data_IF_840198660817
#
_entry.id   IF_840198660817
#
_cell.length_a   1.000
_cell.length_b   1.000
_cell.length_c   1.000
_cell.angle_alpha   90.00
_cell.angle_beta   90.00
_cell.angle_gamma   90.00
#
_symmetry.space_group_name_H-M   'P 1'
#
loop_
_entity.id
_entity.type
_entity.pdbx_description
1 polymer ?
#
# COMPACT_ATOMS: atom_id res chain seq x y z
N UNK A 1 -24.77 30.85 12.40
CA UNK A 1 -25.59 29.90 12.12
C UNK A 1 -24.78 28.61 11.51
N UNK A 2 -25.31 27.43 12.19
CA UNK A 2 -24.36 25.83 11.33
C UNK A 2 -25.68 25.40 10.28
N UNK A 3 -24.69 26.05 8.99
CA UNK A 3 -25.98 25.16 7.88
C UNK A 3 -26.15 24.11 7.93
N UNK A 4 -27.44 23.96 8.14
CA UNK A 4 -27.90 22.02 8.41
C UNK A 4 -27.01 21.83 7.08
N UNK A 5 -26.54 20.65 7.15
CA UNK A 5 -26.26 19.79 6.03
C UNK A 5 -27.00 19.19 5.48
N UNK A 6 -27.48 19.65 4.37
CA UNK A 6 -29.18 19.09 3.81
C UNK A 6 -28.55 17.63 3.87
N UNK A 7 -29.12 16.77 4.43
CA UNK A 7 -29.01 14.92 4.53
C UNK A 7 -28.74 14.90 3.00
N UNK A 8 -27.87 13.82 1.91
CA UNK A 8 -28.10 13.42 1.07
C UNK A 8 -28.81 12.32 1.28
N UNK A 9 -29.49 12.42 0.15
CA UNK A 9 -30.71 10.99 -0.31
C UNK A 9 -30.03 9.75 -0.10
N UNK A 10 -30.87 8.80 0.40
CA UNK A 10 -30.65 7.36 0.55
C UNK A 10 -31.59 6.99 -0.79
N UNK A 11 -30.50 6.18 -1.85
CA UNK A 11 -30.98 5.15 -2.67
C UNK A 11 -31.43 3.72 -1.98
N UNK A 12 -32.67 3.59 -2.23
CA UNK A 12 -32.72 2.10 -1.65
C UNK A 12 -32.46 0.51 -2.43
N UNK A 13 -32.23 -0.16 -2.32
CA UNK A 13 -32.20 -1.11 -2.91
C UNK A 13 -31.77 -1.31 -4.74
N UNK A 14 -30.72 -0.60 -4.81
CA UNK A 14 -29.49 0.18 -6.00
C UNK A 14 -28.75 -1.39 -5.87
N UNK A 15 -29.15 -1.88 -7.39
CA UNK A 15 -28.03 -3.36 -8.13
C UNK A 15 -26.78 -2.96 -8.59
N UNK A 16 -25.86 -3.48 -7.75
CA UNK A 16 -24.19 -2.86 -8.25
C UNK A 16 -24.21 -3.59 -10.06
N UNK A 17 -23.83 -2.70 -10.98
CA UNK A 17 -23.45 -3.13 -12.12
C UNK A 17 -22.52 -3.87 -13.06
N UNK A 18 -21.22 -2.99 -12.32
CA UNK A 18 -20.23 -3.38 -12.78
C UNK A 18 -18.81 -3.05 -11.90
N UNK A 19 -17.89 -2.72 -12.00
CA UNK A 19 -16.50 -2.09 -11.24
C UNK A 19 -15.77 -1.09 -11.86
N UNK A 20 -15.50 -0.07 -11.43
CA UNK A 20 -14.56 1.16 -12.06
C UNK A 20 -13.20 1.01 -11.94
N UNK A 21 -12.56 1.86 -11.82
CA UNK A 21 -11.19 1.67 -11.58
C UNK A 21 -10.66 2.12 -10.08
N UNK A 22 -9.58 2.01 -9.57
CA UNK A 22 -9.19 2.50 -8.14
C UNK A 22 -9.84 1.52 -7.00
N UNK A 23 -10.65 0.78 -7.24
CA UNK A 23 -11.10 -0.16 -6.22
C UNK A 23 -13.17 -0.15 -6.29
N UNK A 24 -13.60 0.73 -6.66
CA UNK A 24 -14.84 1.03 -7.03
C UNK A 24 -16.15 0.22 -7.34
N UNK A 25 -16.81 0.13 -7.26
CA UNK A 25 -18.01 -0.84 -8.30
C UNK A 25 -19.04 0.71 -8.58
N UNK A 26 -19.58 0.34 -9.65
CA UNK A 26 -20.75 1.06 -10.51
C UNK A 26 -22.36 0.86 -10.03
N UNK A 27 -22.94 1.46 -10.17
CA UNK A 27 -24.34 0.92 -9.77
C UNK A 27 -24.97 2.54 -10.71
N UNK A 28 -25.99 2.72 -11.40
CA UNK A 28 -26.39 3.42 -12.09
C UNK A 28 -28.23 4.12 -11.45
N UNK A 29 -28.81 4.93 -11.16
CA UNK A 29 -29.77 5.33 -10.73
C UNK A 29 -30.22 6.62 -11.38
N UNK A 30 -31.03 6.74 -12.62
CA UNK A 30 -31.73 7.74 -13.39
C UNK A 30 -30.79 8.28 -14.19
N UNK A 31 -29.80 7.90 -14.80
CA UNK A 31 -28.58 7.93 -15.67
C UNK A 31 -27.37 8.80 -15.19
N UNK A 32 -27.12 8.84 -13.38
CA UNK A 32 -26.22 9.00 -12.63
C UNK A 32 -24.98 8.06 -12.32
N UNK A 33 -24.13 8.21 -12.91
CA UNK A 33 -23.05 7.33 -12.49
C UNK A 33 -22.76 7.06 -10.74
N UNK A 34 -22.90 5.88 -10.20
CA UNK A 34 -22.66 6.28 -8.72
C UNK A 34 -21.36 4.90 -8.16
N UNK A 35 -20.41 5.94 -7.79
CA UNK A 35 -19.07 4.88 -7.60
C UNK A 35 -19.28 4.85 -5.96
N UNK A 36 -19.43 3.33 -5.48
CA UNK A 36 -19.38 2.59 -4.42
C UNK A 36 -18.12 1.85 -4.04
N UNK A 37 -17.71 1.98 -2.75
CA UNK A 37 -16.46 0.92 -2.17
C UNK A 37 -16.83 -0.11 -1.46
N UNK A 38 -16.27 -1.20 -1.98
CA UNK A 38 -16.36 -2.56 -0.96
C UNK A 38 -17.68 -3.40 -1.39
N UNK A 39 -18.38 -3.07 -2.50
CA UNK A 39 -19.15 -3.71 -3.07
C UNK A 39 -19.14 -4.73 -4.37
N UNK A 40 -19.44 -5.02 -4.79
CA UNK A 40 -19.31 -6.20 -5.88
C UNK A 40 -20.92 -6.43 -6.98
N UNK A 41 -20.52 -6.57 -8.47
CA UNK A 41 -21.42 -6.36 -9.45
C UNK A 41 -22.73 -7.48 -9.03
N UNK A 42 -23.89 -7.43 -8.91
CA UNK A 42 -25.17 -8.32 -8.32
C UNK A 42 -25.16 -8.17 -6.89
N UNK A 43 -24.79 -7.41 -6.09
CA UNK A 43 -25.16 -7.15 -4.73
C UNK A 43 -26.32 -6.09 -5.37
N UNK A 44 -27.19 -6.04 -4.21
CA UNK A 44 -28.22 -5.10 -4.07
C UNK A 44 -28.36 -4.79 -2.83
N UNK A 45 -28.12 -2.82 -2.94
CA UNK A 45 -27.70 -2.50 -1.06
C UNK A 45 -28.52 -1.38 -1.36
N UNK A 46 -28.80 -0.52 -0.60
CA UNK A 46 -29.21 0.68 0.19
C UNK A 46 -27.85 1.91 0.18
N UNK A 47 -28.01 2.95 -0.75
CA UNK A 47 -26.07 3.45 -0.39
C UNK A 47 -27.34 4.94 -0.05
N UNK A 48 -26.22 4.90 0.96
CA UNK A 48 -26.08 6.51 1.04
C UNK A 48 -25.41 7.37 0.48
N UNK A 49 -25.31 8.35 0.20
CA UNK A 49 -24.85 9.22 -0.84
C UNK A 49 -23.90 10.13 0.21
N UNK A 50 -22.36 10.27 -0.33
CA UNK A 50 -21.52 10.87 0.42
C UNK A 50 -20.86 12.27 0.08
N UNK A 51 -20.93 12.07 -1.33
CA UNK A 51 -20.78 13.18 -2.24
C UNK A 51 -21.27 13.64 -3.79
N UNK A 52 -21.43 14.71 -3.94
CA UNK A 52 -22.51 14.75 -5.76
C UNK A 52 -21.50 15.61 -6.28
N UNK A 53 -21.44 15.13 -7.39
CA UNK A 53 -20.37 15.55 -8.20
C UNK A 53 -21.30 16.24 -9.85
N UNK A 54 -20.85 16.78 -10.50
CA UNK A 54 -21.73 17.21 -11.84
C UNK A 54 -21.89 16.24 -12.76
N UNK A 55 -21.43 14.71 -12.84
CA UNK A 55 -21.06 13.83 -13.60
C UNK A 55 -21.18 12.67 -13.13
N UNK A 56 -21.17 12.48 -11.72
CA UNK A 56 -21.13 11.15 -10.72
C UNK A 56 -21.38 11.63 -9.26
N UNK A 57 -21.94 10.44 -8.53
CA UNK A 57 -21.80 10.30 -7.04
C UNK A 57 -21.22 9.00 -6.38
N UNK A 58 -20.80 9.57 -5.13
CA UNK A 58 -20.13 8.72 -4.36
C UNK A 58 -20.88 8.72 -3.43
N UNK A 59 -21.11 7.40 -2.73
CA UNK A 59 -22.09 6.75 -2.34
C UNK A 59 -21.34 5.14 -0.98
N UNK A 60 -21.78 5.40 -0.46
CA UNK A 60 -21.49 3.81 0.19
C UNK A 60 -22.76 3.04 0.69
N UNK A 61 -22.28 1.95 0.13
CA UNK A 61 -23.32 0.64 1.23
C UNK A 61 -23.88 0.98 2.70
N UNK A 62 -25.00 0.99 3.05
CA UNK A 62 -25.02 1.04 4.26
C UNK A 62 -25.71 -0.20 5.02
N UNK A 63 -26.68 -0.62 4.12
CA UNK A 63 -27.41 -1.82 3.96
C UNK A 63 -27.49 -3.34 2.69
N UNK A 64 -26.99 -4.00 3.18
CA UNK A 64 -27.48 -5.34 2.15
C UNK A 64 -28.58 -6.02 1.94
N UNK A 65 -29.23 -6.21 1.08
CA UNK A 65 -30.51 -6.99 1.32
C UNK A 65 -30.42 -8.28 0.64
N UNK A 66 -29.00 -8.02 -0.54
CA UNK A 66 -28.72 -9.61 -1.47
C UNK A 66 -27.16 -9.34 -1.80
N UNK A 67 -26.09 -10.37 -1.04
CA UNK A 67 -24.65 -10.54 -2.00
C UNK A 67 -25.10 -11.29 -2.74
N UNK A 68 -23.82 -10.84 -3.77
CA UNK A 68 -23.83 -11.61 -4.95
C UNK A 68 -23.11 -12.97 -4.86
N UNK A 69 -23.79 -13.61 -5.77
CA UNK A 69 -22.76 -15.18 -5.43
C UNK A 69 -21.78 -15.38 -6.01
N UNK A 70 -20.98 -14.31 -6.50
CA UNK A 70 -19.75 -13.82 -6.99
C UNK A 70 -18.86 -13.35 -6.09
N UNK A 71 -19.35 -13.07 -4.61
CA UNK A 71 -18.38 -12.16 -3.65
C UNK A 71 -17.65 -13.52 -2.94
N UNK A 72 -16.32 -12.77 -3.02
CA UNK A 72 -15.67 -13.27 -1.83
C UNK A 72 -15.25 -12.85 -0.64
N UNK A 73 -14.83 -14.15 0.34
CA UNK A 73 -14.56 -13.39 1.91
C UNK A 73 -13.38 -12.91 1.97
N UNK A 74 -12.71 -11.68 2.19
CA UNK A 74 -11.66 -10.68 2.19
C UNK A 74 -10.66 -11.77 3.50
N UNK A 75 -9.81 -12.15 3.36
CA UNK A 75 -9.04 -12.60 4.39
C UNK A 75 -8.20 -11.62 5.39
N UNK A 76 -7.88 -10.42 4.75
CA UNK A 76 -7.74 -9.51 5.91
C UNK A 76 -9.06 -8.82 6.83
N UNK A 77 -8.40 -8.93 8.07
CA UNK A 77 -9.50 -8.60 9.07
C UNK A 77 -9.39 -7.23 9.42
N UNK A 78 -8.49 -6.03 8.16
CA UNK A 78 -8.68 -4.77 8.22
C UNK A 78 -9.38 -4.21 7.06
N UNK A 79 -10.19 -5.46 6.47
CA UNK A 79 -10.48 -4.73 5.04
C UNK A 79 -11.60 -3.52 5.41
N UNK A 80 -11.55 -2.86 4.42
CA UNK A 80 -13.15 -1.76 4.75
C UNK A 80 -12.09 -0.76 4.89
N UNK A 81 -11.65 -0.85 5.98
CA UNK A 81 -10.85 0.32 6.65
C UNK A 81 -9.51 0.73 6.27
N UNK A 82 -8.82 0.04 6.97
CA UNK A 82 -7.19 -0.35 6.29
C UNK A 82 -7.08 0.89 4.77
N UNK A 83 -7.88 0.48 3.87
CA UNK A 83 -8.28 1.25 2.73
C UNK A 83 -7.09 0.54 2.03
N UNK A 84 -6.23 0.23 2.08
CA UNK A 84 -4.82 -0.64 0.81
C UNK A 84 -5.21 -1.23 0.39
N UNK A 85 -5.94 -2.46 0.52
CA UNK A 85 -6.68 -3.29 -0.24
C UNK A 85 -7.98 -3.08 -0.31
N UNK A 86 -8.56 -2.99 -1.88
CA UNK A 86 -9.69 -2.19 -2.05
C UNK A 86 -10.68 -3.54 -2.84
N UNK A 87 -10.16 -4.86 -3.53
CA UNK A 87 -10.72 -5.83 -4.04
C UNK A 87 -10.84 -6.89 -3.48
N UNK A 88 -10.89 -7.32 -1.81
CA UNK A 88 -10.51 -9.00 -1.29
C UNK A 88 -12.09 -8.96 -1.25
N UNK A 89 -12.94 -8.55 -1.85
CA UNK A 89 -14.11 -9.06 -2.17
C UNK A 89 -14.56 -9.52 -2.88
N UNK A 90 -13.90 -9.43 -4.06
CA UNK A 90 -13.93 -10.24 -5.41
C UNK A 90 -12.79 -11.38 -5.98
N UNK A 91 -13.57 -12.08 -6.63
CA UNK A 91 -12.08 -13.75 -6.67
C UNK A 91 -11.56 -12.83 -7.62
N UNK A 92 -10.40 -13.22 -7.31
CA UNK A 92 -9.05 -13.27 -8.09
C UNK A 92 -9.20 -13.21 -9.81
N UNK A 93 -9.69 -14.59 -10.20
CA UNK A 93 -10.15 -14.04 -11.40
C UNK A 93 -11.15 -12.85 -11.97
N UNK A 94 -12.22 -12.90 -11.61
CA UNK A 94 -12.87 -12.03 -11.77
C UNK A 94 -12.00 -10.23 -11.26
N UNK A 95 -10.65 -9.71 -10.98
CA UNK A 95 -10.18 -9.05 -10.62
C UNK A 95 -9.61 -9.16 -11.60
N UNK A 96 -8.94 -9.90 -12.46
CA UNK A 96 -8.04 -10.13 -13.41
C UNK A 96 -8.95 -9.70 -14.96
N UNK A 97 -10.33 -10.57 -14.56
CA UNK A 97 -11.76 -9.84 -15.84
C UNK A 97 -11.63 -8.22 -16.16
N UNK A 98 -11.56 -7.77 -14.54
CA UNK A 98 -12.49 -6.16 -14.12
C UNK A 98 -11.07 -5.61 -14.77
N UNK A 99 -10.17 -5.98 -14.38
CA UNK A 99 -8.36 -5.02 -15.14
C UNK A 99 -8.51 -4.96 -16.56
N UNK A 100 -8.77 -6.41 -17.40
CA UNK A 100 -8.69 -6.62 -18.37
C UNK A 100 -9.70 -5.81 -18.89
N UNK A 101 -10.89 -5.44 -19.00
CA UNK A 101 -12.18 -4.45 -19.37
C UNK A 101 -11.56 -3.25 -19.12
N UNK A 102 -11.30 -2.83 -17.97
CA UNK A 102 -10.33 -1.38 -17.60
C UNK A 102 -9.45 -1.17 -18.64
N UNK A 103 -8.15 -1.59 -19.26
CA UNK A 103 -7.02 -2.12 -19.82
C UNK A 103 -8.12 -1.49 -21.79
N UNK A 104 -8.95 -2.72 -21.87
CA UNK A 104 -9.06 -2.30 -23.01
C UNK A 104 -10.15 -1.07 -23.31
N UNK A 105 -11.40 -0.43 -22.66
CA UNK A 105 -12.11 0.32 -22.77
C UNK A 105 -11.16 1.86 -22.07
N UNK A 106 -10.50 1.76 -21.44
CA UNK A 106 -9.28 2.85 -21.73
C UNK A 106 -8.53 3.33 -22.97
N UNK A 107 -8.10 2.12 -23.50
CA UNK A 107 -7.27 2.46 -25.29
C UNK A 107 -8.12 2.79 -26.09
N UNK A 108 -9.59 1.86 -26.07
CA UNK A 108 -11.07 2.27 -27.23
C UNK A 108 -11.33 3.57 -26.91
N UNK A 109 -11.70 3.73 -25.39
CA UNK A 109 -12.98 5.25 -25.18
C UNK A 109 -11.61 5.81 -25.26
N UNK A 110 -10.45 6.39 -24.72
CA UNK A 110 -9.47 7.46 -24.19
C UNK A 110 -8.65 7.69 -25.85
N UNK A 111 -7.82 5.93 -25.61
CA UNK A 111 -7.14 6.29 -26.80
C UNK A 111 -7.69 6.10 -28.41
N UNK A 112 -8.84 5.99 -28.53
CA UNK A 112 -9.38 5.92 -29.97
C UNK A 112 -8.45 4.89 -30.76
N UNK A 113 -8.35 3.98 -30.22
CA UNK A 113 -7.62 3.23 -30.75
C UNK A 113 -8.26 1.55 -31.34
N UNK A 114 -8.25 1.50 -33.07
CA UNK A 114 -8.25 -0.46 -32.81
C UNK A 114 -7.40 -0.96 -32.15
N UNK A 115 -7.60 -1.72 -31.68
CA UNK A 115 -7.07 -3.01 -30.59
C UNK A 115 -6.81 -4.46 -31.58
N UNK A 116 -5.56 -5.01 -32.24
CA UNK A 116 -5.48 -6.36 -32.23
C UNK A 116 -6.34 -7.24 -31.08
N UNK A 117 -6.29 -8.71 -31.00
CA UNK A 117 -6.79 -9.18 -29.92
C UNK A 117 -5.63 -8.98 -29.21
N UNK A 118 -6.05 -8.69 -27.95
CA UNK A 118 -5.69 -8.28 -26.48
C UNK A 118 -5.38 -9.63 -25.70
N UNK A 119 -3.86 -10.05 -25.49
CA UNK A 119 -4.30 -10.95 -24.88
C UNK A 119 -3.98 -10.95 -22.90
N UNK A 120 -4.72 -11.84 -22.77
CA UNK A 120 -4.97 -11.54 -21.11
C UNK A 120 -4.29 -11.63 -20.11
N UNK A 121 -4.75 -10.50 -19.23
CA UNK A 121 -3.39 -10.13 -18.08
C UNK A 121 -3.31 -11.60 -17.62
N UNK A 122 -1.85 -11.54 -17.29
CA UNK A 122 -0.90 -12.18 -16.71
C UNK A 122 -1.15 -11.86 -15.03
N UNK A 123 -1.80 -12.85 -14.73
CA UNK A 123 -2.14 -13.08 -12.90
C UNK A 123 -0.74 -12.93 -12.41
N UNK A 124 -0.93 -12.71 -11.01
CA UNK A 124 0.49 -12.82 -10.00
C UNK A 124 0.18 -14.14 -9.48
N UNK A 125 1.04 -15.09 -9.20
CA UNK A 125 1.10 -16.66 -9.00
C UNK A 125 0.71 -16.05 -6.76
N UNK A 126 0.99 -15.29 -6.68
CA UNK A 126 0.81 -14.97 -4.94
C UNK A 126 -0.37 -13.55 -4.89
N UNK A 127 -1.07 -13.88 -4.32
CA UNK A 127 -1.92 -12.69 -4.02
C UNK A 127 -2.17 -12.12 -2.59
N UNK A 128 -0.99 -13.26 -1.96
CA UNK A 128 -0.94 -12.74 -0.55
C UNK A 128 0.94 -12.65 -0.02
N UNK A 129 1.30 -11.90 0.65
CA UNK A 129 2.84 -11.74 1.38
C UNK A 129 3.63 -11.27 -0.11
N UNK A 130 3.30 -10.69 -1.08
CA UNK A 130 3.75 -10.96 -2.66
C UNK A 130 4.68 -9.54 -2.19
N UNK A 131 4.20 -8.38 -1.14
CA UNK A 131 5.06 -7.25 -0.93
C UNK A 131 6.39 -7.19 -0.28
N UNK A 132 7.42 -6.67 -1.53
CA UNK A 132 8.82 -6.96 -0.49
C UNK A 132 8.94 -5.21 -0.04
N UNK A 133 8.11 -4.32 0.14
CA UNK A 133 8.56 -3.29 0.58
C UNK A 133 6.91 -2.68 1.35
N UNK A 134 6.68 -2.42 2.89
CA UNK A 134 5.84 -1.56 3.18
C UNK A 134 6.26 -0.62 4.36
N UNK A 135 5.41 0.70 4.15
CA UNK A 135 5.70 1.88 4.96
C UNK A 135 4.62 1.71 6.00
N UNK A 136 5.11 1.57 7.54
CA UNK A 136 3.93 2.14 8.12
C UNK A 136 4.55 2.91 9.45
N UNK A 137 3.28 3.84 9.31
CA UNK A 137 3.35 5.11 10.08
C UNK A 137 3.22 5.11 11.84
N UNK A 138 3.46 5.47 12.82
CA UNK A 138 3.29 5.91 14.01
C UNK A 138 2.61 7.05 14.46
N UNK A 139 1.70 6.95 14.80
CA UNK A 139 1.13 7.76 15.21
C UNK A 139 0.20 8.20 16.56
N UNK A 140 -0.18 9.49 17.42
CA UNK A 140 -0.26 9.56 18.53
C UNK A 140 -1.90 9.65 18.01
N UNK A 141 -2.23 9.51 17.06
CA UNK A 141 -3.49 9.45 16.58
C UNK A 141 -4.25 8.25 15.91
N UNK A 142 -4.58 7.25 16.92
CA UNK A 142 -5.10 5.91 16.56
C UNK A 142 -6.79 6.24 15.79
N UNK A 143 -6.82 5.71 15.24
CA UNK A 143 -8.30 5.71 14.19
C UNK A 143 -9.33 4.88 15.06
N UNK A 144 -10.40 5.02 15.45
CA UNK A 144 -11.20 4.37 16.60
C UNK A 144 -12.27 3.99 14.98
N UNK A 145 -13.04 2.91 15.49
CA UNK A 145 -13.86 2.08 14.29
C UNK A 145 -15.19 2.51 14.85
N UNK A 146 -16.34 2.73 13.77
CA UNK A 146 -17.36 2.74 14.16
C UNK A 146 -18.10 1.82 15.34
N UNK A 147 -17.85 0.99 15.76
CA UNK A 147 -17.85 -0.06 16.95
C UNK A 147 -17.46 0.55 17.90
N UNK A 148 -16.09 0.44 18.21
CA UNK A 148 -15.41 1.28 19.24
C UNK A 148 -15.78 2.57 19.61
N UNK A 149 -16.42 3.66 18.40
CA UNK A 149 -17.16 4.68 18.72
C UNK A 149 -18.32 4.41 19.55
N UNK A 150 -19.23 3.48 19.51
CA UNK A 150 -20.28 3.71 20.12
C UNK A 150 -20.54 2.37 21.01
N UNK A 151 -19.40 1.81 21.17
CA UNK A 151 -19.10 1.94 22.92
C UNK A 151 -19.07 2.66 23.59
N UNK A 152 -18.83 4.01 23.12
CA UNK A 152 -18.39 4.93 24.50
C UNK A 152 -17.69 4.82 25.19
N UNK A 153 -16.30 3.65 25.15
CA UNK A 153 -15.45 3.83 25.87
C UNK A 153 -14.37 5.16 25.52
N UNK A 154 -13.55 5.23 26.64
CA UNK A 154 -12.35 6.30 27.07
C UNK A 154 -11.37 5.03 26.54
N UNK A 155 -10.55 5.37 25.97
CA UNK A 155 -9.52 4.83 25.53
C UNK A 155 -8.15 5.81 25.36
N UNK A 156 -7.36 5.58 26.94
CA UNK A 156 -6.26 5.69 27.10
C UNK A 156 -5.14 5.78 26.36
N UNK A 157 -5.02 4.39 25.57
CA UNK A 157 -3.53 4.36 24.61
C UNK A 157 -4.33 4.90 22.91
N UNK A 158 -3.38 5.82 22.89
CA UNK A 158 -4.51 6.53 21.36
C UNK A 158 -2.70 6.59 19.66
N UNK A 159 -1.98 6.03 20.73
CA UNK A 159 -0.70 5.17 20.03
C UNK A 159 -1.02 4.37 19.24
N UNK A 160 -0.50 3.72 17.74
CA UNK A 160 -1.02 3.26 16.81
C UNK A 160 0.09 3.16 16.01
N UNK A 161 0.61 2.14 15.27
CA UNK A 161 1.21 1.68 14.14
C UNK A 161 0.39 1.04 13.21
N UNK A 162 0.45 1.86 12.08
CA UNK A 162 -0.23 1.04 11.12
C UNK A 162 -0.36 1.87 9.43
N UNK A 163 -1.30 1.92 8.69
CA UNK A 163 -1.78 2.85 8.11
C UNK A 163 -2.84 4.07 8.03
N UNK A 164 -2.29 4.98 7.38
CA UNK A 164 -3.34 6.27 6.86
C UNK A 164 -4.97 6.00 6.76
N UNK A 165 -5.78 6.32 7.24
CA UNK A 165 -7.40 5.98 6.82
C UNK A 165 -7.83 6.89 5.58
N UNK A 166 -7.85 6.28 4.41
CA UNK A 166 -8.27 6.99 3.48
C UNK A 166 -9.37 8.69 3.51
N UNK A 167 -8.87 9.48 3.17
CA UNK A 167 -8.99 11.55 3.94
C UNK A 167 -8.81 11.33 5.35
N UNK A 168 -8.41 10.81 6.32
CA UNK A 168 -8.03 10.95 7.18
C UNK A 168 -6.30 10.81 7.70
N UNK A 169 -5.59 11.98 6.54
CA UNK A 169 -4.02 11.72 6.77
C UNK A 169 -3.44 11.95 8.20
N UNK A 170 -4.22 12.64 8.94
CA UNK A 170 -3.45 12.72 10.67
C UNK A 170 -4.04 11.45 11.54
N UNK A 171 -4.73 10.54 10.83
CA UNK A 171 -5.11 9.26 11.37
C UNK A 171 -4.62 8.00 11.49
N UNK A 172 -4.23 6.81 12.25
CA UNK A 172 -3.53 5.60 11.84
C UNK A 172 -4.56 4.28 11.72
N UNK A 173 -4.28 3.85 10.95
CA UNK A 173 -5.27 2.61 11.54
C UNK A 173 -4.17 1.23 12.56
N UNK A 174 -4.52 1.34 13.84
CA UNK A 174 -3.66 0.32 14.31
C UNK A 174 -3.94 -1.12 13.67
N UNK A 175 -2.73 -2.00 13.43
CA UNK A 175 -2.92 -2.87 12.42
C UNK A 175 -2.06 -4.21 13.01
N UNK A 176 -2.51 -5.49 13.41
CA UNK A 176 -1.94 -6.28 13.84
C UNK A 176 -1.32 -7.56 12.96
N UNK A 177 -2.00 -7.50 11.79
CA UNK A 177 -1.33 -8.26 10.64
C UNK A 177 -1.97 -7.81 9.11
N UNK A 178 -0.59 -7.22 8.64
CA UNK A 178 -0.54 -7.37 7.03
C UNK A 178 -0.56 -8.28 6.16
N UNK A 179 -1.44 -8.91 5.72
CA UNK A 179 -1.02 -9.99 4.44
C UNK A 179 -0.59 -9.65 3.15
N UNK A 180 0.26 -8.18 2.92
CA UNK A 180 0.45 -7.82 1.85
C UNK A 180 2.57 -8.23 2.14
N UNK A 181 3.03 -7.94 3.14
CA UNK A 181 4.53 -8.53 2.86
C UNK A 181 4.41 -9.80 4.35
N UNK A 182 5.33 -10.58 3.93
CA UNK A 182 6.02 -11.59 4.32
C UNK A 182 5.80 -11.50 6.09
N UNK A 183 5.23 -12.43 7.09
CA UNK A 183 5.36 -12.31 8.71
C UNK A 183 6.29 -11.68 9.30
N UNK A 184 7.54 -12.16 9.22
CA UNK A 184 8.44 -11.31 9.82
C UNK A 184 8.59 -9.39 10.08
N UNK A 185 7.66 -8.92 9.14
CA UNK A 185 7.37 -7.44 8.82
C UNK A 185 6.29 -7.46 10.08
N UNK A 186 5.25 -8.03 9.73
CA UNK A 186 4.32 -8.03 11.32
C UNK A 186 4.84 -8.19 12.46
N UNK A 187 6.14 -9.22 12.91
CA UNK A 187 6.51 -9.46 14.15
C UNK A 187 7.72 -8.15 14.73
N UNK A 188 7.93 -7.55 13.42
CA UNK A 188 9.03 -6.32 13.54
C UNK A 188 8.41 -5.07 14.51
N UNK A 189 7.23 -5.27 13.23
CA UNK A 189 6.06 -4.07 14.00
C UNK A 189 5.62 -4.13 14.96
N UNK A 190 5.03 -5.44 15.45
CA UNK A 190 4.75 -5.19 16.59
C UNK A 190 5.24 -5.42 18.30
N UNK A 191 6.81 -6.42 17.79
CA UNK A 191 8.02 -5.73 18.56
C UNK A 191 8.38 -4.42 18.95
N UNK A 192 8.10 -3.57 18.01
CA UNK A 192 8.63 -1.96 18.52
C UNK A 192 7.46 -1.70 18.80
N UNK A 193 6.07 -1.57 18.07
CA UNK A 193 4.84 -1.24 19.14
C UNK A 193 4.84 -1.01 20.19
N UNK A 194 5.29 -2.31 20.72
CA UNK A 194 4.89 -3.05 22.09
C UNK A 194 6.54 -2.58 23.42
N UNK A 195 7.24 -2.83 22.42
CA UNK A 195 8.26 -2.00 23.19
C UNK A 195 8.58 -0.64 23.69
N UNK A 196 7.93 0.19 22.48
CA UNK A 196 7.49 1.53 22.83
C UNK A 196 6.60 1.88 23.61
N UNK A 197 5.24 1.04 23.72
CA UNK A 197 4.34 1.13 25.02
C UNK A 197 4.96 0.96 26.26
N UNK A 198 5.82 0.35 26.16
CA UNK A 198 6.47 -0.59 27.45
C UNK A 198 7.34 0.33 28.06
N UNK A 199 7.94 1.10 27.67
CA UNK A 199 9.04 2.18 27.50
C UNK A 199 8.35 3.59 27.50
N UNK A 200 7.36 3.79 27.22
CA UNK A 200 6.64 5.48 26.79
C UNK A 200 7.96 6.43 25.96
N UNK A 201 7.28 5.73 24.75
CA UNK A 201 8.04 6.45 23.73
C UNK A 201 7.03 7.06 23.09
N UNK A 202 7.37 8.50 22.53
CA UNK A 202 6.36 9.14 22.03
C UNK A 202 6.14 8.98 20.11
N UNK A 203 4.70 9.04 19.95
CA UNK A 203 4.67 8.64 18.63
C UNK A 203 4.14 9.83 18.01
N UNK A 204 4.57 10.59 16.81
CA UNK A 204 4.72 11.45 15.92
C UNK A 204 3.30 12.06 15.69
N UNK A 205 2.96 13.42 16.21
CA UNK A 205 1.69 14.09 16.03
C UNK A 205 1.82 14.96 14.67
N UNK A 206 1.58 14.16 13.49
CA UNK A 206 1.50 15.03 12.31
C UNK A 206 1.59 16.64 12.33
N UNK A 207 0.03 17.12 13.22
CA UNK A 207 -0.04 18.33 12.89
C UNK A 207 0.55 19.37 14.11
N UNK A 208 0.66 18.65 15.41
CA UNK A 208 1.56 19.94 16.78
C UNK A 208 3.04 19.59 16.14
N UNK A 209 3.56 18.10 15.08
CA UNK A 209 5.03 18.25 15.01
C UNK A 209 5.81 17.97 16.15
N UNK A 210 5.33 17.06 16.70
CA UNK A 210 6.01 16.50 18.16
C UNK A 210 6.02 15.18 18.08
N UNK A 211 6.89 14.33 19.10
CA UNK A 211 7.09 13.17 19.49
C UNK A 211 7.48 12.72 18.36
N UNK A 212 8.22 11.36 19.03
CA UNK A 212 9.45 10.86 18.50
C UNK A 212 9.28 9.95 17.42
N UNK A 213 8.93 8.73 17.23
CA UNK A 213 8.33 7.60 16.35
C UNK A 213 7.91 8.35 15.42
N UNK A 214 8.17 8.34 14.14
CA UNK A 214 7.41 8.90 12.53
C UNK A 214 6.85 7.69 11.49
N UNK A 215 7.97 6.78 11.19
CA UNK A 215 7.87 5.65 10.25
C UNK A 215 8.84 4.66 10.63
N UNK A 216 8.43 3.73 9.88
CA UNK A 216 9.04 1.98 9.77
C UNK A 216 8.54 1.61 8.52
N UNK A 217 10.01 1.76 7.54
CA UNK A 217 9.96 0.69 6.38
C UNK A 217 10.53 -0.25 6.45
N UNK A 218 10.00 -1.39 6.24
CA UNK A 218 10.69 -2.76 5.97
C UNK A 218 10.40 -3.49 4.29
N UNK A 219 11.96 -3.80 4.22
CA UNK A 219 12.01 -4.54 3.27
C UNK A 219 12.44 -5.52 3.04
N UNK A 220 12.10 -6.81 1.96
CA UNK A 220 12.59 -8.38 1.91
C UNK A 220 13.30 -8.04 0.73
N UNK A 221 13.91 -9.33 0.41
CA UNK A 221 14.17 -9.94 -0.59
C UNK A 221 14.04 -10.97 -1.03
N UNK A 222 14.09 -11.79 -2.21
CA UNK A 222 13.74 -13.05 -2.34
C UNK A 222 14.75 -14.06 -2.26
N UNK A 223 15.90 -13.37 -2.05
CA UNK A 223 16.90 -14.29 -1.30
C UNK A 223 17.15 -14.28 -0.13
N UNK A 224 15.73 -13.46 0.70
CA UNK A 224 16.07 -13.84 2.55
C UNK A 224 16.85 -12.78 2.82
N UNK A 225 17.18 -11.47 2.36
CA UNK A 225 18.01 -10.15 2.80
C UNK A 225 16.30 -9.47 3.31
N UNK A 226 16.93 -8.94 4.80
CA UNK A 226 16.08 -7.98 5.69
C UNK A 226 16.38 -6.35 6.13
N UNK A 227 15.53 -5.36 5.60
CA UNK A 227 15.91 -4.07 5.67
C UNK A 227 14.98 -3.66 6.36
N UNK A 228 15.59 -3.01 7.29
CA UNK A 228 14.82 -2.48 8.26
C UNK A 228 15.34 -0.81 8.46
N UNK A 229 14.00 0.13 8.04
CA UNK A 229 14.84 1.66 8.30
C UNK A 229 13.47 2.37 9.52
N UNK A 230 13.55 3.02 10.53
CA UNK A 230 13.05 3.54 11.23
C UNK A 230 13.63 4.88 10.87
N UNK A 231 12.23 5.77 11.03
CA UNK A 231 12.00 7.73 10.89
C UNK A 231 11.73 8.02 12.29
N UNK A 232 12.47 8.70 12.76
CA UNK A 232 12.11 9.48 14.30
C UNK A 232 12.59 11.05 13.93
N UNK A 233 12.06 11.37 14.89
CA UNK A 233 12.37 12.84 15.33
C UNK A 233 12.93 13.23 16.22
N UNK A 234 14.48 13.83 16.59
CA UNK A 234 14.92 13.77 17.74
C UNK A 234 15.92 15.02 17.73
N UNK A 235 15.85 15.87 19.02
CA UNK A 235 15.79 17.34 19.54
C UNK A 235 16.43 17.03 20.38
N UNK A 236 16.96 16.11 21.35
CA UNK A 236 17.51 16.09 22.43
C UNK A 236 18.86 14.51 22.20
N UNK A 237 19.60 14.76 23.54
CA UNK A 237 20.83 13.99 23.35
C UNK A 237 20.08 12.57 23.71
N UNK A 238 19.37 13.26 25.15
CA UNK A 238 18.47 12.11 25.77
C UNK A 238 17.22 11.41 24.54
N UNK A 239 16.87 11.87 23.87
CA UNK A 239 15.93 11.14 22.51
C UNK A 239 16.90 10.43 22.02
N UNK A 240 17.93 10.57 21.43
CA UNK A 240 19.08 9.75 20.57
C UNK A 240 19.37 8.73 21.74
N UNK A 241 19.67 8.97 22.88
CA UNK A 241 20.11 7.61 23.68
C UNK A 241 18.85 6.58 23.26
N UNK A 242 17.69 7.28 23.74
CA UNK A 242 16.63 6.06 24.24
C UNK A 242 16.19 5.73 22.71
N UNK A 243 16.36 6.04 21.95
CA UNK A 243 16.28 5.73 20.01
C UNK A 243 17.22 4.39 20.23
N UNK A 244 18.57 4.66 20.35
CA UNK A 244 19.55 3.94 20.53
C UNK A 244 18.92 2.45 21.00
N UNK A 245 18.57 2.49 22.23
CA UNK A 245 17.72 1.41 23.11
C UNK A 245 16.75 0.45 22.23
N UNK A 246 16.32 1.33 21.62
CA UNK A 246 15.03 1.08 20.38
C UNK A 246 15.97 0.10 19.13
N UNK A 247 17.09 0.69 18.79
CA UNK A 247 18.03 -0.23 17.84
C UNK A 247 18.34 -1.36 18.22
N UNK A 248 19.16 -1.30 19.23
CA UNK A 248 19.66 -2.12 20.13
C UNK A 248 18.86 -3.39 20.17
N UNK A 249 17.49 -3.08 20.95
CA UNK A 249 16.62 -4.16 21.28
C UNK A 249 15.71 -5.00 19.62
N UNK A 250 15.63 -4.20 19.11
CA UNK A 250 15.30 -4.86 17.43
C UNK A 250 16.60 -5.15 17.08
N UNK A 251 17.69 -5.08 17.08
CA UNK A 251 18.98 -5.63 16.54
C UNK A 251 19.34 -6.83 17.41
N UNK A 252 19.18 -7.17 18.67
CA UNK A 252 18.70 -8.53 19.20
C UNK A 252 17.85 -9.37 19.48
N UNK A 253 16.45 -8.75 19.11
CA UNK A 253 15.31 -9.72 18.88
C UNK A 253 15.57 -10.37 17.49
N UNK A 254 15.93 -9.51 16.68
CA UNK A 254 15.78 -9.95 14.84
C UNK A 254 16.89 -10.05 14.43
N UNK A 255 17.94 -11.01 14.63
CA UNK A 255 19.37 -11.42 14.29
C UNK A 255 19.22 -11.63 12.79
N UNK A 256 18.32 -11.59 11.51
CA UNK A 256 17.82 -12.20 10.77
C UNK A 256 18.11 -10.59 10.02
N UNK A 257 17.93 -9.43 10.68
CA UNK A 257 17.91 -8.27 9.93
C UNK A 257 19.49 -8.08 9.62
N UNK A 258 19.50 -8.02 8.04
CA UNK A 258 20.88 -7.65 7.34
C UNK A 258 21.26 -6.10 7.06
N UNK A 259 20.48 -5.60 7.27
CA UNK A 259 20.44 -3.63 7.52
C UNK A 259 19.60 -3.28 8.24
N UNK A 260 20.05 -2.62 9.23
CA UNK A 260 19.33 -1.98 10.65
C UNK A 260 19.77 -0.39 10.09
N UNK A 261 18.63 0.38 9.97
CA UNK A 261 19.03 1.39 9.31
C UNK A 261 18.09 2.61 9.74
N UNK A 262 18.51 3.85 10.05
CA UNK A 262 17.32 5.32 10.77
C UNK A 262 17.85 6.38 9.65
N UNK A 263 16.70 7.29 10.02
CA UNK A 263 16.85 8.27 9.69
C UNK A 263 16.19 9.17 10.37
N UNK A 264 16.80 10.78 10.57
CA UNK A 264 16.01 11.71 11.52
C UNK A 264 15.84 12.35 10.72
N UNK A 265 14.59 12.68 10.79
CA UNK A 265 13.39 13.74 10.19
C UNK A 265 12.55 14.69 11.16
N UNK A 266 13.59 15.84 10.94
CA UNK A 266 12.62 17.23 11.65
C UNK A 266 12.26 18.07 11.14
N UNK A 267 11.65 17.45 9.86
CA UNK A 267 11.02 18.25 8.57
C UNK A 267 9.21 17.82 9.19
N UNK A 268 8.72 19.05 8.72
CA UNK A 268 7.00 18.86 8.70
C UNK A 268 6.48 17.46 7.54
N UNK A 269 7.05 17.13 6.58
CA UNK A 269 7.25 16.57 5.50
C UNK A 269 7.96 14.61 6.22
N UNK A 270 7.30 13.76 5.80
CA UNK A 270 7.61 11.78 5.48
C UNK A 270 8.66 11.80 4.55
N UNK A 271 8.87 12.61 3.79
CA UNK A 271 10.07 12.24 3.00
C UNK A 271 11.66 12.15 3.42
N UNK A 272 12.01 10.79 2.91
CA UNK A 272 13.46 10.69 3.84
C UNK A 272 14.32 11.01 2.30
N UNK A 273 13.81 11.49 1.07
CA UNK A 273 14.89 11.16 0.15
C UNK A 273 16.54 12.37 -0.14
N UNK A 274 16.13 13.75 0.81
CA UNK A 274 17.14 14.77 1.13
C UNK A 274 17.70 14.58 2.15
N UNK A 275 16.95 13.20 3.43
CA UNK A 275 17.92 13.33 4.60
C UNK A 275 18.91 11.83 4.56
N UNK A 276 19.69 12.24 5.75
CA UNK A 276 20.98 11.46 5.87
C UNK A 276 20.48 9.99 6.37
N UNK A 277 21.15 8.99 5.49
CA UNK A 277 20.37 7.35 5.78
C UNK A 277 21.71 6.86 6.79
N UNK A 278 21.42 6.47 8.28
CA UNK A 278 22.72 5.89 9.35
C UNK A 278 22.47 4.57 9.14
N UNK A 279 23.30 3.88 9.07
CA UNK A 279 23.66 2.76 9.58
C UNK A 279 23.77 2.25 10.38
N UNK A 280 22.55 1.40 11.92
CA UNK A 280 22.92 1.14 13.01
C UNK A 280 24.00 -0.41 13.16
N UNK A 281 23.37 -1.16 12.40
CA UNK A 281 24.13 -2.47 12.37
C UNK A 281 23.37 -3.22 10.79
N UNK A 282 24.96 -3.93 10.78
CA UNK A 282 25.00 -4.82 9.22
C UNK A 282 24.99 -3.95 7.76
N UNK A 283 24.48 -3.66 6.56
CA UNK A 283 25.09 -3.19 5.91
C UNK A 283 23.61 -2.09 5.64
N UNK A 284 24.31 -0.73 4.76
CA UNK A 284 23.72 -0.30 4.25
C UNK A 284 22.92 -0.05 2.87
N UNK A 285 22.23 -1.34 2.60
CA UNK A 285 21.63 -1.61 1.74
C UNK A 285 21.23 -3.40 1.90
N UNK A 286 20.34 -4.23 0.91
CA UNK A 286 20.58 -5.56 0.82
C UNK A 286 20.17 -5.66 -0.70
N UNK A 287 20.69 -6.87 -0.96
CA UNK A 287 20.60 -7.52 -2.63
C UNK A 287 19.02 -8.02 -2.94
N UNK A 288 18.95 -8.35 -4.01
CA UNK A 288 17.77 -8.77 -4.86
C UNK A 288 18.44 -9.18 -5.75
N UNK A 289 17.63 -10.19 -6.31
CA UNK A 289 18.04 -11.38 -7.36
C UNK A 289 16.69 -11.27 -8.53
N UNK A 290 17.09 -11.50 -9.69
CA UNK A 290 16.82 -11.56 -10.84
C UNK A 290 17.50 -12.39 -12.34
N UNK A 291 17.04 -13.86 -12.02
CA UNK A 291 17.91 -14.62 -13.29
C UNK A 291 19.28 -14.05 -12.60
N UNK A 292 20.69 -14.09 -13.57
CA UNK A 292 21.73 -13.80 -13.16
C UNK A 292 22.43 -12.72 -12.50
N UNK A 293 21.19 -11.54 -12.12
CA UNK A 293 21.55 -10.18 -11.86
C UNK A 293 21.33 -9.86 -10.63
N UNK A 294 22.27 -9.05 -9.63
CA UNK A 294 21.83 -9.02 -8.53
C UNK A 294 21.98 -7.49 -8.41
N UNK A 295 20.71 -7.05 -7.87
CA UNK A 295 20.31 -5.61 -7.39
C UNK A 295 20.44 -4.69 -6.65
N UNK A 296 21.45 -4.20 -5.77
CA UNK A 296 21.61 -3.56 -4.76
C UNK A 296 20.83 -2.33 -4.63
N UNK A 297 20.05 -2.40 -3.55
CA UNK A 297 18.79 -2.17 -2.57
C UNK A 297 18.99 -1.11 -1.64
N UNK A 298 18.91 0.18 -2.09
CA UNK A 298 19.28 1.15 -0.39
C UNK A 298 18.19 1.78 -0.27
N UNK A 299 18.25 2.43 1.28
CA UNK A 299 16.90 3.10 1.98
C UNK A 299 16.40 3.67 0.50
N UNK A 300 16.62 4.68 -0.41
CA UNK A 300 16.11 5.43 -1.03
C UNK A 300 15.78 4.93 -2.62
N UNK A 301 16.15 3.88 -2.84
CA UNK A 301 16.00 3.44 -4.23
C UNK A 301 14.73 2.64 -4.43
N UNK A 302 13.90 3.34 -5.86
CA UNK A 302 12.44 2.70 -6.16
C UNK A 302 13.32 1.33 -6.70
N UNK A 303 12.14 -0.02 -5.97
CA UNK A 303 12.09 -1.12 -6.91
C UNK A 303 11.10 -2.07 -6.74
N UNK A 304 10.65 -2.80 -7.53
CA UNK A 304 8.92 -3.19 -7.77
C UNK A 304 8.90 -3.88 -6.66
N UNK A 305 7.61 -3.47 -6.29
CA UNK A 305 7.03 -4.11 -5.15
C UNK A 305 6.69 -5.79 -4.71
N UNK A 306 6.93 -5.99 -5.91
CA UNK A 306 6.16 -7.66 -5.83
C UNK A 306 7.29 -7.98 -6.64
N UNK A 307 8.61 -8.31 -6.45
CA UNK A 307 9.88 -8.72 -7.31
C UNK A 307 9.26 -10.28 -8.15
N UNK A 308 8.43 -11.14 -8.06
CA UNK A 308 7.99 -12.46 -8.55
C UNK A 308 7.24 -12.12 -9.71
N UNK A 309 6.51 -11.04 -9.82
CA UNK A 309 5.54 -10.68 -10.63
C UNK A 309 6.87 -9.56 -11.97
N UNK A 310 7.69 -8.92 -11.22
CA UNK A 310 8.46 -7.74 -12.02
C UNK A 310 9.06 -8.70 -12.40
N UNK A 311 9.64 -9.60 -12.17
CA UNK A 311 10.12 -10.65 -13.63
C UNK A 311 9.19 -11.09 -14.44
N UNK A 312 7.98 -11.77 -14.17
CA UNK A 312 7.10 -11.74 -15.73
C UNK A 312 6.99 -10.33 -16.04
N UNK A 313 7.01 -9.39 -15.83
CA UNK A 313 7.08 -8.39 -16.53
C UNK A 313 7.61 -8.16 -17.15
N UNK A 314 8.92 -7.85 -16.89
CA UNK A 314 10.21 -8.05 -17.33
C UNK A 314 10.38 -8.94 -18.68
N UNK A 315 10.27 -9.86 -18.37
CA UNK A 315 10.50 -11.27 -19.59
C UNK A 315 8.97 -10.71 -20.58
N UNK A 316 7.96 -10.88 -20.57
CA UNK A 316 7.27 -9.92 -21.28
C UNK A 316 7.96 -8.65 -22.27
N UNK A 317 8.56 -7.53 -21.62
CA UNK A 317 9.18 -6.90 -22.19
C UNK A 317 10.66 -7.35 -23.04
N UNK A 318 11.08 -8.24 -22.52
CA UNK A 318 12.47 -8.31 -23.09
C UNK A 318 12.19 -9.69 -24.52
N UNK A 319 10.81 -10.30 -24.24
CA UNK A 319 9.96 -10.42 -25.64
C UNK A 319 9.70 -10.46 -26.51
N UNK A 320 8.65 -9.18 -25.74
CA UNK A 320 7.99 -8.28 -26.94
C UNK A 320 9.32 -7.12 -27.48
N UNK A 321 10.18 -7.25 -27.21
CA UNK A 321 11.62 -5.87 -27.76
C UNK A 321 12.12 -6.50 -29.31
N UNK A 322 12.10 -8.37 -29.34
CA UNK A 322 12.36 -9.28 -29.99
C UNK A 322 14.17 -8.92 -30.48
N UNK A 323 14.60 -8.69 -29.17
CA UNK A 323 16.45 -8.48 -29.21
C UNK A 323 16.85 -9.63 -29.76
N UNK A 324 18.15 -9.22 -30.57
CA UNK A 324 19.17 -10.30 -31.52
C UNK A 324 20.29 -10.54 -30.71
N UNK A 325 20.35 -9.05 -30.34
CA UNK A 325 22.23 -8.52 -29.93
C UNK A 325 22.66 -7.74 -30.41
N UNK A 326 22.03 -7.04 -31.34
CA UNK A 326 22.85 -6.31 -32.32
C UNK A 326 21.74 -4.40 -31.90
N UNK A 327 21.14 -4.71 -31.25
CA UNK A 327 20.35 -3.19 -30.81
C UNK A 327 21.18 -2.39 -30.21
N UNK A 328 20.83 -1.23 -30.13
CA UNK A 328 21.04 0.01 -29.53
C UNK A 328 19.49 0.28 -28.33
N UNK A 329 19.44 0.12 -27.16
CA UNK A 329 18.32 0.01 -26.58
C UNK A 329 18.57 1.69 -25.84
N UNK A 330 17.07 2.26 -25.93
CA UNK A 330 17.06 3.79 -24.89
C UNK A 330 15.92 3.52 -23.94
N UNK A 331 16.35 3.21 -22.48
CA UNK A 331 15.73 2.84 -21.17
C UNK A 331 15.62 4.37 -20.72
N UNK A 332 14.56 4.70 -21.58
CA UNK A 332 13.31 5.55 -20.61
C UNK A 332 12.54 6.04 -19.08
N UNK A 333 13.27 6.51 -18.36
CA UNK A 333 12.65 6.85 -16.80
C UNK A 333 13.66 5.56 -16.20
N UNK A 334 14.47 5.39 -16.23
CA UNK A 334 15.09 3.65 -16.19
C UNK A 334 15.22 3.41 -14.71
N UNK A 335 15.17 4.60 -13.97
CA UNK A 335 15.34 4.91 -12.58
C UNK A 335 16.49 4.03 -11.63
N UNK A 336 16.71 2.78 -11.29
CA UNK A 336 17.71 2.24 -10.56
C UNK A 336 18.35 1.15 -12.05
N UNK A 337 18.35 1.23 -12.94
CA UNK A 337 18.46 0.62 -14.33
C UNK A 337 18.07 -0.88 -14.06
N UNK A 338 17.23 -1.32 -13.70
CA UNK A 338 16.85 -2.81 -13.63
C UNK A 338 15.89 -2.93 -14.63
N UNK A 339 15.28 -2.33 -15.47
CA UNK A 339 14.65 -2.92 -17.00
C UNK A 339 15.88 -3.22 -17.48
N UNK A 340 17.03 -1.80 -18.12
CA UNK A 340 18.06 -1.68 -18.47
C UNK A 340 18.89 -3.14 -18.45
N UNK A 341 19.19 -3.36 -17.07
CA UNK A 341 20.24 -4.49 -16.50
C UNK A 341 19.55 -5.57 -17.01
N UNK A 342 18.16 -6.46 -17.31
CA UNK A 342 17.45 -7.06 -17.28
C UNK A 342 17.71 -7.46 -18.69
N UNK A 343 17.48 -6.72 -20.01
CA UNK A 343 17.29 -6.65 -21.47
C UNK A 343 18.96 -6.81 -22.05
N UNK A 344 19.87 -6.04 -21.95
CA UNK A 344 21.34 -6.05 -21.80
C UNK A 344 22.09 -6.92 -22.31
N UNK A 345 21.75 -8.33 -21.50
CA UNK A 345 21.97 -9.50 -22.23
C UNK A 345 22.01 -9.82 -23.49
N UNK A 346 20.86 -9.30 -23.91
CA UNK A 346 20.30 -9.44 -25.28
C UNK A 346 20.47 -8.23 -26.40
N UNK A 347 21.37 -7.45 -25.92
CA UNK A 347 21.29 -6.23 -26.58
C UNK A 347 22.78 -5.42 -27.14
N UNK A 348 23.15 -5.07 -27.64
CA UNK A 348 24.79 -4.69 -28.41
C UNK A 348 24.91 -3.38 -27.19
N UNK A 349 23.58 -2.40 -26.68
CA UNK A 349 23.83 -1.51 -26.16
C UNK A 349 22.33 -0.99 -25.61
N UNK A 350 22.69 -0.72 -23.93
CA UNK A 350 21.56 -0.23 -23.28
C UNK A 350 21.39 1.19 -23.02
#
# INVERSE_FOLDING_TARGET
MIRKKKEFPLLEKVTITDIAAEGKAIAKVNDLVIFVPYVVPGDIVDLQVKRKKNTYVEAEAVKFHQYSSIRAVPFCQHYGICGGCKWQVLPYSEQLTYKQKQITDNLKRIGKIELPDISPILGSEQTEFYRNKLEFTFSNKRWLTNEEIKQNTVYEQMNAVGFHIPNAFDKVLAIEKCWLQNDVSNRIRNAIRDYAYQNNYTFYNIRQQEGMLRNLIIRTSTIGELMVILICSIKTEYEQELYNRLLQYIADLFPEITSLLYVVNNKCNDTITDLEVHTFKGRNHIYEEMETLQFKIGAKSFYQTNSKQAYHLYKIVRNFAKLTGDELVYDLYTGTGTIANFIACRSRQV
#
